data_IF_720785543548
#
_entry.id   IF_720785543548
#
_cell.length_a   1.000
_cell.length_b   1.000
_cell.length_c   1.000
_cell.angle_alpha   90.00
_cell.angle_beta   90.00
_cell.angle_gamma   90.00
#
_symmetry.space_group_name_H-M   'P 1'
#
loop_
_entity.id
_entity.type
_entity.pdbx_description
1 polymer ?
#
# COMPACT_ATOMS: atom_id res chain seq x y z
N UNK A 1 -21.20 -22.03 12.67
CA UNK A 1 -20.14 -20.58 12.35
C UNK A 1 -20.41 -20.26 13.48
N UNK A 2 -19.21 -19.38 14.34
CA UNK A 2 -19.15 -18.75 15.60
C UNK A 2 -19.46 -17.02 15.22
N UNK A 3 -20.17 -16.41 16.05
CA UNK A 3 -20.44 -15.05 15.73
C UNK A 3 -19.24 -13.95 15.10
N UNK A 4 -17.56 -14.39 15.60
CA UNK A 4 -16.53 -14.07 15.11
C UNK A 4 -16.96 -14.09 13.67
N UNK A 5 -16.49 -15.57 13.07
CA UNK A 5 -16.71 -16.05 11.61
C UNK A 5 -17.57 -15.64 10.80
N UNK A 6 -18.94 -14.83 11.50
CA UNK A 6 -19.72 -14.01 10.44
C UNK A 6 -19.62 -13.07 10.31
N UNK A 7 -18.70 -12.25 11.34
CA UNK A 7 -18.39 -10.75 10.86
C UNK A 7 -17.30 -11.02 10.45
N UNK A 8 -16.31 -11.81 10.50
CA UNK A 8 -14.86 -12.14 9.50
C UNK A 8 -15.58 -12.24 7.95
N UNK A 9 -16.68 -13.09 7.45
CA UNK A 9 -17.24 -12.86 6.57
C UNK A 9 -17.77 -11.68 5.92
N UNK A 10 -18.40 -11.01 6.72
CA UNK A 10 -18.69 -9.76 6.35
C UNK A 10 -17.56 -8.82 6.14
N UNK A 11 -17.04 -8.56 7.14
CA UNK A 11 -15.74 -7.93 6.74
C UNK A 11 -14.60 -7.53 5.49
N UNK A 12 -14.78 -9.49 5.48
CA UNK A 12 -14.27 -9.67 4.22
C UNK A 12 -14.95 -9.14 2.50
N UNK A 13 -16.15 -9.46 3.08
CA UNK A 13 -17.09 -9.12 1.60
C UNK A 13 -16.72 -7.36 1.43
N UNK A 14 -17.19 -6.51 2.61
CA UNK A 14 -16.88 -5.11 2.92
C UNK A 14 -15.80 -5.17 2.53
N UNK A 15 -14.37 -5.58 2.27
CA UNK A 15 -13.00 -5.11 1.93
C UNK A 15 -12.46 -5.34 0.32
N UNK A 16 -13.62 -5.99 -0.19
CA UNK A 16 -13.46 -6.20 -1.68
C UNK A 16 -14.69 -4.95 -2.33
N UNK A 17 -15.36 -4.53 -1.29
CA UNK A 17 -16.40 -2.80 -1.91
C UNK A 17 -14.94 -1.88 -1.55
N UNK A 18 -14.79 -1.34 -2.90
CA UNK A 18 -13.81 -0.11 -3.76
C UNK A 18 -14.67 1.07 -3.53
N UNK A 19 -16.00 1.07 -3.18
CA UNK A 19 -16.76 2.08 -3.14
C UNK A 19 -15.93 3.48 -2.06
N UNK A 20 -16.49 4.60 -2.48
CA UNK A 20 -15.84 5.79 -1.39
C UNK A 20 -16.94 5.58 -0.41
N UNK A 21 -16.08 5.21 1.15
CA UNK A 21 -16.91 5.57 2.61
C UNK A 21 -17.24 7.16 2.26
N UNK A 22 -18.44 7.66 3.12
CA UNK A 22 -18.81 9.17 3.71
C UNK A 22 -17.61 9.65 4.89
N UNK A 23 -16.87 8.58 5.28
CA UNK A 23 -16.18 8.83 6.44
C UNK A 23 -14.63 9.41 6.12
N UNK A 24 -14.92 8.31 5.15
CA UNK A 24 -13.09 9.15 4.91
C UNK A 24 -13.00 10.15 3.95
N UNK A 25 -14.55 10.39 3.48
CA UNK A 25 -14.19 11.73 2.77
C UNK A 25 -13.70 13.17 3.37
N UNK A 26 -14.08 13.39 4.53
CA UNK A 26 -13.81 14.05 5.84
C UNK A 26 -12.45 14.06 5.61
N UNK A 27 -12.01 12.93 5.88
CA UNK A 27 -10.60 12.49 6.20
C UNK A 27 -9.56 13.09 4.78
N UNK A 28 -9.62 12.75 3.80
CA UNK A 28 -9.26 12.82 2.31
C UNK A 28 -8.88 14.05 1.82
N UNK A 29 -10.23 15.52 2.46
CA UNK A 29 -9.80 16.47 2.70
C UNK A 29 -8.55 17.06 3.46
N UNK A 30 -8.33 16.81 4.23
CA UNK A 30 -7.39 16.87 5.74
C UNK A 30 -6.09 16.45 5.35
N UNK A 31 -5.98 15.09 4.89
CA UNK A 31 -5.25 14.43 4.66
C UNK A 31 -4.42 14.13 3.37
N UNK A 32 -4.64 14.80 2.26
CA UNK A 32 -4.49 14.99 0.78
C UNK A 32 -5.28 15.90 0.09
N UNK A 33 -5.26 17.04 0.93
CA UNK A 33 -6.02 18.71 -0.02
C UNK A 33 -7.27 18.32 -1.25
N UNK A 34 -8.05 16.99 -0.39
CA UNK A 34 -9.01 17.01 -1.61
C UNK A 34 -10.38 17.29 -1.80
N UNK A 35 -10.82 18.60 -2.49
CA UNK A 35 -11.87 19.09 -2.79
C UNK A 35 -12.83 18.54 -3.63
N UNK A 36 -13.86 18.34 -3.15
CA UNK A 36 -14.98 17.75 -3.85
C UNK A 36 -15.19 18.23 -5.19
N UNK A 37 -15.49 19.80 -5.00
CA UNK A 37 -15.40 20.90 -6.32
C UNK A 37 -14.61 20.49 -6.99
N UNK A 38 -13.48 19.94 -7.15
CA UNK A 38 -12.39 20.51 -8.01
C UNK A 38 -11.78 18.49 -8.29
N UNK A 39 -12.36 17.88 -7.74
CA UNK A 39 -11.89 16.70 -7.65
C UNK A 39 -12.20 16.38 -9.10
N UNK A 40 -13.31 16.14 -9.76
CA UNK A 40 -13.16 15.81 -11.41
C UNK A 40 -12.52 16.56 -12.28
N UNK A 41 -11.92 17.98 -11.88
CA UNK A 41 -11.37 18.91 -12.40
C UNK A 41 -9.81 18.44 -12.61
N UNK A 42 -9.47 17.96 -11.92
CA UNK A 42 -8.00 17.46 -10.96
C UNK A 42 -7.46 16.07 -11.71
N UNK A 43 -8.99 15.34 -11.76
CA UNK A 43 -8.61 14.05 -12.68
C UNK A 43 -8.71 14.05 -14.24
N UNK A 44 -9.59 15.07 -14.58
CA UNK A 44 -9.74 15.21 -16.27
C UNK A 44 -8.23 15.92 -16.71
N UNK A 45 -7.23 17.06 -15.44
CA UNK A 45 -6.29 17.23 -15.98
C UNK A 45 -4.97 16.70 -16.21
N UNK A 46 -5.03 15.85 -14.96
CA UNK A 46 -4.13 14.55 -14.56
C UNK A 46 -4.60 13.76 -16.18
N UNK A 47 -5.40 13.03 -16.23
CA UNK A 47 -5.72 12.86 -17.88
C UNK A 47 -5.12 12.89 -18.50
N UNK A 48 -5.54 14.61 -19.36
CA UNK A 48 -4.92 15.48 -20.32
C UNK A 48 -3.13 15.55 -20.33
N UNK A 49 -3.04 15.43 -18.82
CA UNK A 49 -1.68 15.29 -18.85
C UNK A 49 -0.87 14.49 -19.25
N UNK A 50 -1.16 12.86 -19.16
CA UNK A 50 -0.72 11.81 -19.30
C UNK A 50 -0.89 11.91 -20.99
N UNK A 51 -1.80 11.89 -21.46
CA UNK A 51 -1.87 12.08 -23.25
C UNK A 51 -1.03 13.49 -23.91
N UNK A 52 -0.84 14.43 -23.03
CA UNK A 52 0.04 15.48 -23.88
C UNK A 52 1.53 15.36 -23.90
N UNK A 53 1.88 14.77 -22.93
CA UNK A 53 3.19 14.33 -22.19
C UNK A 53 3.63 12.99 -22.98
N UNK A 54 2.75 12.25 -22.93
CA UNK A 54 3.51 10.63 -23.39
C UNK A 54 4.58 10.33 -22.67
N UNK A 55 4.91 10.61 -21.48
CA UNK A 55 5.78 10.37 -20.58
C UNK A 55 5.98 8.81 -19.77
N UNK A 56 4.22 7.99 -19.96
CA UNK A 56 4.18 6.80 -19.66
C UNK A 56 2.94 6.70 -20.68
N UNK A 57 2.42 5.40 -20.65
CA UNK A 57 1.25 4.70 -20.66
C UNK A 57 0.44 3.56 -20.21
N UNK A 58 -0.17 4.18 -18.72
CA UNK A 58 -0.89 3.58 -17.96
C UNK A 58 -1.79 2.60 -18.50
N UNK A 59 -2.13 1.50 -17.52
CA UNK A 59 -2.95 0.67 -18.66
C UNK A 59 -4.10 0.78 -17.69
N UNK A 60 -4.55 1.95 -16.86
CA UNK A 60 -6.00 2.26 -16.74
C UNK A 60 -5.94 3.47 -16.29
N UNK A 61 -6.77 4.21 -16.55
CA UNK A 61 -7.02 6.00 -16.79
C UNK A 61 -8.36 6.03 -16.19
N UNK A 62 -8.62 5.06 -14.99
CA UNK A 62 -10.12 5.32 -14.63
C UNK A 62 -10.24 6.30 -13.63
N UNK A 63 -11.59 6.89 -13.14
CA UNK A 63 -11.46 8.05 -11.62
C UNK A 63 -10.55 7.10 -10.86
N UNK A 64 -11.33 5.94 -10.83
CA UNK A 64 -10.74 5.47 -9.30
C UNK A 64 -9.15 4.86 -9.21
N UNK A 65 -8.70 5.02 -10.41
CA UNK A 65 -7.29 4.32 -11.00
C UNK A 65 -6.60 6.11 -10.04
N UNK A 66 -6.78 6.79 -11.10
CA UNK A 66 -5.91 8.02 -11.49
C UNK A 66 -6.03 8.76 -9.60
N UNK A 67 -7.25 8.51 -8.62
CA UNK A 67 -7.44 8.89 -7.49
C UNK A 67 -6.45 8.89 -6.80
N UNK A 68 -6.04 7.17 -7.10
CA UNK A 68 -4.35 6.87 -6.37
C UNK A 68 -3.70 8.01 -6.12
N UNK A 69 -3.15 7.96 -7.45
CA UNK A 69 -1.98 9.07 -7.43
C UNK A 69 -1.88 10.57 -7.06
N UNK A 70 -3.21 11.30 -7.36
CA UNK A 70 -3.71 12.53 -6.89
C UNK A 70 -4.03 12.78 -4.96
N UNK A 71 -4.53 11.19 -4.73
CA UNK A 71 -4.54 11.63 -3.02
C UNK A 71 -2.99 11.20 -2.44
N UNK A 72 -2.04 10.21 -3.26
CA UNK A 72 -0.47 10.08 -2.88
C UNK A 72 -0.02 11.72 -2.61
N UNK A 73 -0.10 12.73 -3.76
CA UNK A 73 0.44 13.72 -4.32
C UNK A 73 -0.39 15.09 -3.74
N UNK A 74 -0.94 14.68 -2.34
CA UNK A 74 -1.67 16.30 -2.22
C UNK A 74 -2.58 17.00 -3.66
N UNK A 75 -3.11 16.22 -4.25
CA UNK A 75 -3.98 16.79 -5.28
C UNK A 75 -3.41 17.34 -6.14
N UNK A 76 -1.85 17.66 -5.84
CA UNK A 76 -1.09 18.08 -6.90
C UNK A 76 -0.72 17.57 -8.50
N UNK A 77 -1.47 17.79 -9.38
CA UNK A 77 -1.53 16.94 -10.75
C UNK A 77 -0.29 16.86 -11.08
N UNK A 78 0.71 17.99 -11.47
CA UNK A 78 2.39 17.84 -11.78
C UNK A 78 2.75 16.72 -10.87
N UNK A 79 2.33 16.32 -9.92
CA UNK A 79 3.45 15.51 -8.64
C UNK A 79 2.92 14.40 -8.81
N UNK A 80 1.30 14.19 -9.21
CA UNK A 80 0.62 12.88 -9.21
C UNK A 80 0.99 12.37 -10.64
N UNK A 81 1.46 12.86 -11.65
CA UNK A 81 2.11 12.91 -13.05
C UNK A 81 3.53 11.93 -12.88
N UNK A 82 3.80 12.60 -11.68
CA UNK A 82 5.37 12.16 -12.07
C UNK A 82 5.37 10.91 -11.20
N UNK A 83 4.51 10.89 -10.23
CA UNK A 83 4.40 9.56 -9.74
C UNK A 83 4.10 8.71 -10.36
N UNK A 84 3.10 8.61 -11.26
CA UNK A 84 2.77 7.58 -12.61
C UNK A 84 3.68 7.99 -13.24
N UNK A 85 4.56 8.26 -13.97
CA UNK A 85 5.29 8.15 -14.66
C UNK A 85 6.62 6.95 -14.11
N UNK A 86 7.05 7.17 -13.18
CA UNK A 86 7.80 6.62 -12.13
C UNK A 86 7.34 4.97 -12.08
N UNK A 87 5.79 5.00 -11.74
CA UNK A 87 4.94 3.81 -11.57
C UNK A 87 5.37 2.81 -12.84
N UNK A 88 4.75 3.59 -13.71
CA UNK A 88 4.79 2.29 -15.33
C UNK A 88 6.34 2.16 -15.21
N UNK A 89 7.37 3.04 -14.80
CA UNK A 89 8.40 2.64 -15.63
C UNK A 89 9.13 1.89 -14.26
N UNK A 90 8.73 1.91 -13.20
CA UNK A 90 9.21 0.53 -12.56
C UNK A 90 8.57 -0.49 -12.95
N UNK A 91 7.18 -0.82 -12.91
CA UNK A 91 6.76 -2.17 -13.69
C UNK A 91 7.49 -2.61 -14.66
N UNK A 92 7.65 -1.65 -15.42
CA UNK A 92 8.39 -1.74 -16.75
C UNK A 92 9.90 -2.73 -16.67
N UNK A 93 10.48 -1.99 -15.75
CA UNK A 93 12.01 -2.49 -15.41
C UNK A 93 11.99 -3.54 -14.25
N UNK A 94 10.70 -4.10 -13.97
CA UNK A 94 10.92 -4.89 -12.85
C UNK A 94 9.75 -5.88 -13.11
N UNK A 95 9.11 -6.51 -14.46
CA UNK A 95 8.52 -7.43 -14.99
C UNK A 95 7.86 -8.55 -13.80
N UNK A 96 9.28 -9.30 -13.65
CA UNK A 96 9.54 -10.62 -12.26
C UNK A 96 8.57 -10.33 -11.30
N UNK A 97 8.14 -9.25 -10.46
CA UNK A 97 7.87 -9.26 -10.06
C UNK A 97 6.09 -8.93 -10.22
N UNK A 98 5.57 -9.13 -11.21
CA UNK A 98 3.87 -8.61 -11.45
C UNK A 98 3.57 -9.72 -12.92
N UNK A 99 4.66 -9.69 -13.82
CA UNK A 99 3.97 -10.76 -15.00
C UNK A 99 4.26 -11.99 -14.82
N UNK A 100 3.00 -12.82 -14.71
CA UNK A 100 3.11 -14.10 -14.88
C UNK A 100 3.28 -14.83 -13.16
N UNK A 101 3.19 -13.66 -12.38
CA UNK A 101 3.19 -13.85 -10.82
C UNK A 101 1.83 -14.52 -10.26
N UNK A 102 1.78 -15.50 -10.05
CA UNK A 102 0.37 -16.43 -9.05
C UNK A 102 0.28 -15.47 -8.05
N UNK A 103 -0.57 -14.40 -7.73
CA UNK A 103 -1.18 -14.19 -6.50
C UNK A 103 -1.58 -15.13 -5.55
N UNK A 104 -2.06 -16.23 -5.84
CA UNK A 104 -2.35 -17.48 -4.90
C UNK A 104 -0.93 -18.20 -4.47
N UNK A 105 0.25 -18.76 -5.04
CA UNK A 105 1.03 -18.87 -4.72
C UNK A 105 1.51 -17.57 -3.48
N UNK A 106 1.68 -16.63 -3.67
CA UNK A 106 2.18 -15.47 -2.48
C UNK A 106 1.92 -16.41 -1.10
N UNK A 107 0.72 -17.22 -0.94
CA UNK A 107 -0.07 -18.17 0.43
C UNK A 107 1.31 -18.44 1.10
N UNK A 108 2.13 -19.33 0.12
CA UNK A 108 3.17 -19.96 0.42
C UNK A 108 3.92 -19.62 1.05
N UNK A 109 4.30 -18.70 1.16
CA UNK A 109 5.57 -17.57 1.37
C UNK A 109 4.83 -17.06 2.75
N UNK A 110 4.23 -17.28 3.15
CA UNK A 110 3.42 -17.32 4.94
C UNK A 110 3.30 -16.19 5.38
N UNK A 111 3.94 -16.02 6.54
CA UNK A 111 3.60 -14.78 7.17
C UNK A 111 4.78 -13.55 6.85
N UNK A 112 6.08 -14.09 6.17
CA UNK A 112 7.24 -13.58 5.49
C UNK A 112 6.77 -11.98 5.52
N UNK A 113 5.96 -11.76 4.57
CA UNK A 113 5.88 -10.35 3.56
C UNK A 113 4.61 -9.68 4.73
N UNK A 114 4.17 -9.63 5.80
CA UNK A 114 3.38 -9.33 6.60
C UNK A 114 3.93 -7.95 7.15
N UNK A 115 3.65 -6.90 6.51
CA UNK A 115 3.90 -6.03 6.37
C UNK A 115 5.58 -4.90 5.67
N UNK A 116 6.52 -6.58 5.55
CA UNK A 116 8.01 -6.22 5.56
C UNK A 116 8.06 -6.36 3.98
N UNK A 117 8.95 -5.03 3.85
CA UNK A 117 9.26 -5.50 2.12
C UNK A 117 10.80 -5.40 1.99
N UNK A 118 11.19 -7.22 2.19
CA UNK A 118 12.78 -6.96 1.92
C UNK A 118 12.94 -6.71 0.63
N UNK A 119 13.45 -5.41 0.64
CA UNK A 119 13.82 -5.09 -0.52
C UNK A 119 15.27 -4.46 -0.88
N UNK A 120 15.66 -5.06 -1.67
CA UNK A 120 17.47 -4.33 -1.58
C UNK A 120 17.76 -3.21 -1.88
N UNK A 121 18.44 -2.59 -1.33
CA UNK A 121 18.32 -1.27 -1.24
C UNK A 121 17.89 -0.25 -2.23
N UNK A 122 18.39 -0.74 -3.90
CA UNK A 122 18.49 -0.03 -4.50
C UNK A 122 16.62 0.01 -5.12
N UNK A 123 16.08 -1.11 -4.82
CA UNK A 123 14.21 -1.78 -5.29
C UNK A 123 13.98 -0.93 -3.65
N UNK A 124 14.37 -0.63 -2.86
CA UNK A 124 13.12 -0.55 -1.76
C UNK A 124 13.17 0.53 -2.13
N UNK A 125 14.27 1.49 -2.39
CA UNK A 125 14.05 3.34 -2.60
C UNK A 125 13.05 3.62 -3.82
N UNK A 126 12.98 2.94 -4.77
CA UNK A 126 12.34 2.57 -6.04
C UNK A 126 10.82 2.22 -5.81
N UNK A 127 10.39 1.34 -5.00
CA UNK A 127 9.39 0.86 -4.57
C UNK A 127 8.64 1.63 -3.72
N UNK A 128 9.11 2.13 -2.78
CA UNK A 128 8.16 3.02 -1.91
C UNK A 128 8.12 4.51 -2.65
N UNK A 129 9.26 5.01 -3.68
CA UNK A 129 8.60 6.11 -4.47
C UNK A 129 8.17 6.11 -5.64
N UNK A 130 7.72 4.70 -6.32
CA UNK A 130 7.15 4.48 -7.50
C UNK A 130 5.45 3.77 -7.12
N UNK A 131 5.42 3.72 -5.69
CA UNK A 131 4.26 2.92 -5.46
C UNK A 131 2.90 3.94 -4.83
N UNK A 132 2.02 4.48 -5.79
CA UNK A 132 0.72 5.62 -5.24
C UNK A 132 0.00 5.22 -3.70
N UNK A 133 1.43 4.79 -2.67
CA UNK A 133 0.78 5.22 -1.24
C UNK A 133 1.38 6.22 -0.60
N UNK A 134 1.06 6.29 0.63
CA UNK A 134 1.45 7.55 1.96
C UNK A 134 1.80 6.38 2.86
N UNK A 135 3.24 6.70 3.23
CA UNK A 135 4.01 5.80 4.01
C UNK A 135 3.88 6.64 5.53
N UNK A 136 3.29 6.90 6.27
CA UNK A 136 2.76 7.23 7.40
C UNK A 136 3.79 7.47 8.42
N UNK A 137 4.41 6.23 9.08
CA UNK A 137 5.44 5.61 9.47
C UNK A 137 5.47 4.53 9.41
N UNK A 138 7.32 4.27 9.74
CA UNK A 138 7.95 2.76 9.99
C UNK A 138 8.32 2.67 11.45
N UNK A 139 7.86 1.62 11.63
CA UNK A 139 8.44 1.21 12.99
C UNK A 139 8.89 -0.28 13.12
N UNK A 140 10.55 -0.39 13.30
CA UNK A 140 11.46 -0.95 13.45
C UNK A 140 11.35 -1.65 14.62
N UNK A 141 10.96 -2.81 15.09
CA UNK A 141 11.09 -3.48 16.25
C UNK A 141 12.44 -5.40 16.08
N UNK A 142 12.68 -5.26 17.45
CA UNK A 142 13.58 -6.36 17.46
C UNK A 142 14.25 -6.64 15.98
N UNK A 143 15.06 -5.65 15.39
CA UNK A 143 16.09 -5.42 14.94
C UNK A 143 17.61 -5.84 15.91
N UNK A 144 18.60 -6.16 15.09
CA UNK A 144 20.00 -6.03 15.71
C UNK A 144 20.51 -4.84 15.23
N UNK A 145 21.08 -4.57 16.71
CA UNK A 145 21.95 -3.42 16.84
C UNK A 145 23.01 -2.81 15.81
N UNK A 146 23.28 -3.62 15.12
CA UNK A 146 23.68 -3.56 13.95
C UNK A 146 23.45 -2.38 12.56
N UNK A 147 21.76 -2.57 12.91
CA UNK A 147 21.05 -1.76 12.06
C UNK A 147 21.36 -0.37 12.58
N UNK A 148 21.27 -0.22 13.75
CA UNK A 148 21.52 1.14 14.19
C UNK A 148 22.80 1.96 13.47
N UNK A 149 23.75 1.00 13.30
CA UNK A 149 25.27 1.86 13.01
C UNK A 149 24.67 1.98 11.34
N UNK A 150 24.28 1.03 11.13
CA UNK A 150 23.38 1.44 9.41
C UNK A 150 23.34 2.82 8.96
N UNK A 151 21.79 2.53 9.57
CA UNK A 151 20.99 3.67 9.69
C UNK A 151 22.11 5.08 10.25
N UNK A 152 22.62 5.14 10.93
CA UNK A 152 23.37 6.11 11.47
C UNK A 152 24.25 6.55 9.95
N UNK A 153 24.72 6.30 9.45
CA UNK A 153 25.90 5.95 8.07
C UNK A 153 25.09 6.41 7.14
N UNK A 154 24.18 5.99 7.05
CA UNK A 154 22.87 6.09 5.60
C UNK A 154 22.59 7.60 5.84
N UNK A 155 22.10 7.88 6.70
CA UNK A 155 21.14 8.50 7.58
C UNK A 155 20.95 10.33 6.62
N UNK A 156 22.40 10.40 6.18
CA UNK A 156 22.93 11.74 5.44
C UNK A 156 22.47 11.35 3.86
N UNK A 157 21.78 10.32 3.40
CA UNK A 157 20.93 9.98 2.15
C UNK A 157 19.33 9.88 2.17
N UNK A 158 19.13 9.81 3.49
CA UNK A 158 17.65 9.51 3.76
C UNK A 158 17.05 11.28 3.29
N UNK A 159 16.10 11.62 3.03
CA UNK A 159 15.39 13.18 3.24
C UNK A 159 14.60 13.14 4.62
N UNK A 160 14.85 14.13 5.22
CA UNK A 160 14.53 14.45 6.66
C UNK A 160 13.15 14.20 6.34
N UNK A 161 12.03 14.73 5.79
CA UNK A 161 10.86 14.24 5.78
C UNK A 161 10.50 13.10 5.82
N UNK A 162 11.27 11.74 5.48
CA UNK A 162 11.37 10.51 4.90
C UNK A 162 12.27 10.20 6.79
N UNK A 163 13.07 10.59 7.12
CA UNK A 163 13.57 10.05 8.45
C UNK A 163 13.15 10.04 9.37
N UNK A 164 12.42 11.32 9.51
CA UNK A 164 11.09 11.74 10.96
C UNK A 164 9.96 10.60 10.83
N UNK A 165 10.05 9.76 9.88
CA UNK A 165 8.72 8.56 10.19
C UNK A 165 9.29 7.52 10.31
N UNK A 166 10.42 7.35 11.05
CA UNK A 166 11.19 6.18 10.90
C UNK A 166 11.11 6.24 12.33
N UNK A 167 10.93 5.27 13.22
CA UNK A 167 10.73 4.88 14.82
C UNK A 167 11.53 3.64 15.05
N UNK A 168 12.44 4.09 16.11
CA UNK A 168 13.55 2.76 16.18
C UNK A 168 12.99 2.35 17.44
N UNK A 169 12.62 1.22 17.33
CA UNK A 169 12.13 0.42 19.40
C UNK A 169 13.35 -0.61 19.86
N UNK A 170 13.92 -1.22 18.97
CA UNK A 170 14.96 -2.12 19.36
C UNK A 170 14.21 -3.23 19.76
N UNK A 171 14.40 -3.87 21.30
CA UNK A 171 13.85 -4.75 21.79
C UNK A 171 12.66 -4.61 22.67
N UNK A 172 12.77 -3.08 22.94
CA UNK A 172 11.91 -2.52 23.94
C UNK A 172 10.64 -2.23 23.04
N UNK A 173 9.50 -2.98 23.11
CA UNK A 173 8.10 -2.59 23.42
C UNK A 173 7.08 -1.72 23.64
N UNK A 174 7.64 -1.21 24.78
CA UNK A 174 6.82 -0.15 25.35
C UNK A 174 6.95 1.19 24.63
N UNK A 175 8.23 1.46 24.21
CA UNK A 175 8.12 2.63 22.96
C UNK A 175 7.52 2.30 22.04
N UNK A 176 6.89 1.07 21.39
CA UNK A 176 6.03 1.22 20.65
C UNK A 176 4.86 1.37 21.14
N UNK A 177 4.58 0.76 22.12
CA UNK A 177 2.84 0.94 22.65
C UNK A 177 2.68 2.41 23.10
N UNK A 178 3.35 3.19 23.43
CA UNK A 178 3.44 4.46 23.22
C UNK A 178 2.69 5.69 22.13
N UNK A 179 2.93 5.29 20.72
CA UNK A 179 2.75 4.84 19.45
C UNK A 179 1.35 4.33 18.72
N UNK A 180 1.84 2.97 19.27
CA UNK A 180 0.57 2.48 18.25
C UNK A 180 -0.77 1.62 19.45
N UNK A 181 -1.81 2.22 19.56
CA UNK A 181 -2.89 1.74 20.60
C UNK A 181 -2.30 0.39 20.71
N UNK A 182 -2.67 -0.47 22.07
CA UNK A 182 -2.90 -1.81 22.19
C UNK A 182 -3.63 -2.59 21.20
N UNK A 183 -4.73 -2.23 21.20
CA UNK A 183 -6.63 -2.81 20.32
C UNK A 183 -5.93 -2.56 18.88
N UNK A 184 -4.57 -2.30 18.78
CA UNK A 184 -4.39 -2.16 16.92
C UNK A 184 -3.53 -3.30 17.18
N UNK A 185 -2.40 -3.48 18.03
CA UNK A 185 -1.69 -4.62 17.72
C UNK A 185 -1.65 -5.96 18.13
N UNK A 186 -1.01 -7.22 17.49
CA UNK A 186 -1.53 -8.63 18.03
C UNK A 186 -0.59 -8.88 19.35
N UNK A 187 -1.09 -9.88 19.54
CA UNK A 187 -0.66 -10.16 21.41
C UNK A 187 0.83 -10.70 21.39
N UNK A 188 1.46 -11.25 20.39
CA UNK A 188 2.54 -11.30 20.14
C UNK A 188 3.85 -9.97 20.05
N UNK A 189 3.22 -8.61 20.07
CA UNK A 189 3.48 -7.95 19.98
C UNK A 189 3.03 -6.70 21.53
N UNK A 190 2.60 -8.03 22.18
CA UNK A 190 1.83 -7.17 23.60
C UNK A 190 0.53 -6.32 23.60
N UNK A 191 0.00 -6.59 22.57
CA UNK A 191 -1.28 -5.85 22.46
C UNK A 191 -2.67 -6.26 22.44
N UNK A 192 -3.92 -6.17 22.23
CA UNK A 192 -5.26 -6.71 22.60
C UNK A 192 -5.89 -7.10 21.71
N UNK A 193 -5.19 -6.93 19.92
CA UNK A 193 -6.00 -6.68 19.21
C UNK A 193 -6.55 -8.77 19.04
N UNK A 194 -7.83 -8.35 19.05
CA UNK A 194 -8.58 -9.64 18.84
C UNK A 194 -8.84 -10.39 17.75
N UNK A 195 -8.43 -9.59 16.19
CA UNK A 195 -9.06 -9.64 15.11
C UNK A 195 -7.85 -10.11 14.26
N UNK A 196 -7.03 -10.27 14.63
CA UNK A 196 -5.32 -11.03 13.85
C UNK A 196 -5.78 -11.70 12.99
N UNK A 197 -5.95 -11.06 11.32
CA UNK A 197 -5.95 -11.95 10.43
C UNK A 197 -4.55 -12.50 9.78
N UNK A 198 -4.38 -13.39 9.47
CA UNK A 198 -2.87 -13.95 8.61
C UNK A 198 -3.25 -13.65 7.10
N UNK A 199 -2.22 -13.27 6.78
CA UNK A 199 -1.99 -12.80 4.78
C UNK A 199 -2.41 -14.03 4.52
N UNK A 200 -2.24 -15.17 4.97
CA UNK A 200 -2.69 -16.75 3.86
C UNK A 200 -3.93 -16.87 4.12
N UNK A 201 -4.53 -16.32 5.51
CA UNK A 201 -6.10 -16.46 5.58
C UNK A 201 -6.82 -15.04 5.07
N UNK A 202 -6.50 -14.09 4.82
CA UNK A 202 -7.22 -12.90 3.79
C UNK A 202 -6.94 -13.21 2.47
N UNK A 203 -5.44 -14.16 1.53
CA UNK A 203 -5.40 -14.45 0.76
C UNK A 203 -6.51 -15.60 -0.21
N UNK A 204 -6.66 -16.01 1.05
CA UNK A 204 -7.68 -17.77 0.82
C UNK A 204 -8.90 -17.00 0.72
N UNK A 205 -9.69 -15.91 1.45
CA UNK A 205 -10.91 -15.25 1.76
C UNK A 205 -11.27 -14.18 0.15
N UNK A 206 -10.05 -13.38 0.27
CA UNK A 206 -9.91 -12.87 -1.37
C UNK A 206 -10.30 -14.04 -2.76
N UNK A 207 -9.26 -14.93 -2.76
CA UNK A 207 -9.71 -15.82 -3.46
C UNK A 207 -11.26 -16.49 -3.68
N UNK A 208 -11.71 -16.28 -2.07
CA UNK A 208 -13.47 -17.44 -2.34
C UNK A 208 -14.11 -16.18 -2.80
N UNK A 209 -14.07 -14.94 -2.42
CA UNK A 209 -14.82 -13.88 -2.79
C UNK A 209 -14.82 -13.48 -3.90
N UNK A 210 -13.70 -13.43 -5.02
CA UNK A 210 -13.35 -12.73 -5.72
C UNK A 210 -14.45 -13.08 -7.28
N UNK A 211 -14.92 -12.56 -7.98
CA UNK A 211 -15.72 -12.29 -9.04
C UNK A 211 -14.57 -12.11 -10.67
N UNK A 212 -15.69 -12.37 -11.40
CA UNK A 212 -15.00 -12.32 -12.50
C UNK A 212 -14.21 -10.89 -13.31
N UNK A 213 -14.72 -10.03 -12.69
CA UNK A 213 -14.23 -8.50 -12.77
C UNK A 213 -12.32 -8.49 -12.18
N UNK A 214 -12.83 -8.93 -10.90
CA UNK A 214 -11.15 -9.05 -10.11
C UNK A 214 -10.60 -9.65 -11.13
N UNK A 215 -10.71 -10.94 -11.69
CA UNK A 215 -9.94 -12.24 -12.25
C UNK A 215 -9.51 -11.42 -13.46
N UNK A 216 -10.40 -10.68 -14.00
CA UNK A 216 -10.22 -9.84 -15.49
C UNK A 216 -9.15 -8.77 -15.05
N UNK A 217 -9.06 -8.20 -13.99
CA UNK A 217 -8.03 -6.86 -13.79
C UNK A 217 -6.63 -7.33 -13.48
N UNK A 218 -6.80 -8.69 -12.68
CA UNK A 218 -5.78 -8.82 -12.29
C UNK A 218 -5.06 -8.91 -13.62
N UNK A 219 -5.51 -9.92 -14.53
CA UNK A 219 -5.35 -10.26 -15.66
C UNK A 219 -4.47 -9.40 -16.75
N UNK A 220 -5.18 -8.22 -16.67
CA UNK A 220 -4.95 -7.00 -17.07
C UNK A 220 -3.85 -6.18 -16.57
N UNK A 221 -3.52 -6.54 -14.89
CA UNK A 221 -2.07 -6.26 -14.79
C UNK A 221 -1.48 -7.05 -14.34
N UNK A 222 -0.96 -8.20 -15.33
CA UNK A 222 -0.36 -9.13 -16.14
C UNK A 222 -0.06 -10.24 -14.83
N UNK A 223 -0.78 -10.42 -13.91
CA UNK A 223 -0.58 -11.37 -12.79
C UNK A 223 -1.85 -13.18 -13.06
N UNK A 224 -0.62 -13.86 -12.96
CA UNK A 224 -1.64 -15.18 -13.71
C UNK A 224 -2.57 -15.77 -12.83
N UNK A 225 -3.82 -15.62 -13.35
CA UNK A 225 -4.88 -16.32 -12.60
C UNK A 225 -5.37 -17.63 -13.47
N UNK A 226 -5.05 -18.71 -12.68
CA UNK A 226 -5.31 -19.95 -12.66
C UNK A 226 -6.89 -19.85 -12.35
N UNK A 227 -7.28 -20.90 -13.70
CA UNK A 227 -8.71 -21.11 -13.56
C UNK A 227 -8.94 -21.91 -12.21
#
# INVERSE_FOLDING_TARGET
MTMYDCFLEIAFEAELDTKEDPELLEISSRICNENLSTRATSITELRKMIFDRGECEPRRTDDEYLLRFLRCKDFIVPRAHRLLVRYCRFRENHPHLYQDVDLWSLMKVGNIYECCLHDKPGVGRLSIGATPARLNSLHLINYTWLLNTFFYIFKKFIPQNAWDRIHFHGSDLKSLHKIVDLECLPARYGGTCNSVVSVSKWLQKIKKYRDGNFDREMKELGYLIKE
#
